data_IF_259808332180
#
_entry.id   IF_259808332180
#
_cell.length_a   1.000
_cell.length_b   1.000
_cell.length_c   1.000
_cell.angle_alpha   90.00
_cell.angle_beta   90.00
_cell.angle_gamma   90.00
#
_symmetry.space_group_name_H-M   'P 1'
#
loop_
_entity.id
_entity.type
_entity.pdbx_description
1 polymer ?
#
# COMPACT_ATOMS: atom_id res chain seq x y z
N UNK A 1 -12.38 18.00 -6.42
CA UNK A 1 -11.75 18.44 -5.41
C UNK A 1 -10.67 17.43 -4.98
N UNK A 2 -10.29 17.73 -3.55
CA UNK A 2 -9.37 17.06 -3.06
C UNK A 2 -7.88 17.19 -4.26
N UNK A 3 -8.25 18.12 -5.10
CA UNK A 3 -7.04 18.22 -5.18
C UNK A 3 -5.32 18.55 -5.04
N UNK A 4 -6.38 19.23 -4.06
CA UNK A 4 -4.93 19.73 -3.06
C UNK A 4 -3.99 18.44 -2.48
N UNK A 5 -4.69 17.53 -1.98
CA UNK A 5 -4.02 16.69 -1.70
C UNK A 5 -3.25 15.70 -2.40
N UNK A 6 -4.48 15.82 -3.77
CA UNK A 6 -3.96 14.73 -4.76
C UNK A 6 -2.62 15.37 -5.12
N UNK A 7 -2.30 16.70 -5.51
CA UNK A 7 -1.19 17.41 -6.04
C UNK A 7 0.39 17.06 -5.34
N UNK A 8 -0.09 17.52 -3.80
CA UNK A 8 0.55 17.28 -2.74
C UNK A 8 1.44 15.68 -2.63
N UNK A 9 0.38 15.13 -2.99
CA UNK A 9 1.13 13.52 -2.48
C UNK A 9 1.60 12.39 -3.53
N UNK A 10 1.01 13.26 -5.17
CA UNK A 10 1.71 12.87 -6.77
C UNK A 10 2.96 13.18 -7.03
N UNK A 11 3.34 14.28 -6.32
CA UNK A 11 4.72 15.05 -6.70
C UNK A 11 5.59 14.20 -5.45
N UNK A 12 4.88 13.63 -4.22
CA UNK A 12 6.28 13.36 -3.17
C UNK A 12 6.84 11.78 -3.80
N UNK A 13 8.14 11.74 -3.15
CA UNK A 13 8.81 10.40 -3.19
C UNK A 13 8.35 9.70 -2.24
N UNK A 14 7.52 10.08 -1.01
CA UNK A 14 6.85 9.42 0.08
C UNK A 14 6.03 8.65 -0.27
N UNK A 15 6.49 6.87 0.32
CA UNK A 15 5.22 5.96 0.54
C UNK A 15 4.73 5.78 2.19
N UNK A 16 3.82 4.88 2.33
CA UNK A 16 3.04 5.15 3.36
C UNK A 16 2.53 3.24 3.66
N UNK A 17 2.51 2.67 4.86
CA UNK A 17 1.93 1.01 4.98
C UNK A 17 0.45 1.45 4.49
N UNK A 18 0.34 0.22 4.32
CA UNK A 18 -1.07 0.10 3.63
C UNK A 18 -1.94 0.38 5.31
N UNK A 19 -1.61 0.16 5.78
CA UNK A 19 -2.16 0.48 7.50
C UNK A 19 -2.23 2.05 7.53
N UNK A 20 -1.25 2.78 7.22
CA UNK A 20 -1.70 4.10 6.99
C UNK A 20 -2.31 4.74 6.20
N UNK A 21 -2.63 3.80 5.01
CA UNK A 21 -3.18 4.26 4.06
C UNK A 21 -5.09 4.56 4.26
N UNK A 22 -5.13 2.80 5.32
CA UNK A 22 -6.62 3.12 5.86
C UNK A 22 -7.13 4.52 6.39
N UNK A 23 -5.84 4.97 7.53
CA UNK A 23 -6.23 5.77 7.95
C UNK A 23 -6.67 7.03 8.00
N UNK A 24 -5.87 7.25 5.77
CA UNK A 24 -6.36 8.59 5.12
C UNK A 24 -7.81 8.15 4.46
N UNK A 25 -7.95 6.95 4.32
CA UNK A 25 -9.34 6.77 3.73
C UNK A 25 -10.23 7.29 5.22
N UNK A 26 -9.86 7.02 6.28
CA UNK A 26 -10.87 6.91 6.59
C UNK A 26 -11.07 8.80 6.94
N UNK A 27 -9.88 9.21 7.37
CA UNK A 27 -10.00 10.68 7.33
C UNK A 27 -10.67 11.53 6.24
N UNK A 28 -10.61 10.96 5.31
CA UNK A 28 -11.59 11.44 4.18
C UNK A 28 -13.02 10.86 3.96
N UNK A 29 -13.66 9.88 5.14
CA UNK A 29 -15.05 9.80 5.14
C UNK A 29 -15.50 8.68 4.79
N UNK A 30 -14.70 7.72 4.51
CA UNK A 30 -14.43 6.15 4.32
C UNK A 30 -14.46 5.31 5.57
N UNK A 31 -14.90 4.59 6.46
CA UNK A 31 -14.57 4.22 7.27
C UNK A 31 -14.16 2.66 7.37
N UNK A 32 -12.40 2.51 6.99
CA UNK A 32 -12.36 1.06 6.28
C UNK A 32 -10.88 1.05 7.41
N UNK A 33 -10.55 -0.11 8.21
CA UNK A 33 -9.88 -0.99 8.96
C UNK A 33 -8.87 -0.87 8.32
N UNK A 34 -7.76 -1.50 8.79
CA UNK A 34 -6.62 -2.23 7.86
C UNK A 34 -6.78 -3.11 6.93
N UNK A 35 -7.26 -4.42 8.31
CA UNK A 35 -7.55 -5.51 7.96
C UNK A 35 -8.55 -5.83 6.55
N UNK A 36 -9.82 -4.63 6.44
CA UNK A 36 -10.35 -4.78 5.46
C UNK A 36 -9.85 -4.53 3.68
N UNK A 37 -9.03 -3.26 4.48
CA UNK A 37 -8.59 -2.55 3.34
C UNK A 37 -7.45 -3.93 2.58
N UNK A 38 -6.84 -4.87 3.84
CA UNK A 38 -5.83 -5.65 3.16
C UNK A 38 -6.60 -6.60 1.86
N UNK A 39 -7.98 -6.42 2.79
CA UNK A 39 -8.61 -8.22 2.07
C UNK A 39 -9.15 -7.54 0.80
N UNK A 40 -9.78 -6.74 0.67
CA UNK A 40 -10.45 -5.64 -0.49
C UNK A 40 -9.25 -5.89 -1.77
N UNK A 41 -8.05 -5.15 -1.59
CA UNK A 41 -7.62 -5.33 -2.13
C UNK A 41 -6.60 -6.65 -2.93
N UNK A 42 -6.76 -7.75 -1.99
CA UNK A 42 -6.68 -9.29 -2.28
C UNK A 42 -7.86 -9.36 -3.22
N UNK A 43 -8.95 -9.52 -2.79
CA UNK A 43 -9.93 -9.76 -3.56
C UNK A 43 -10.44 -8.95 -4.65
N UNK A 44 -9.47 -7.78 -4.99
CA UNK A 44 -9.64 -6.78 -6.08
C UNK A 44 -8.37 -7.13 -7.41
N UNK A 45 -7.37 -8.17 -6.74
CA UNK A 45 -6.48 -8.11 -7.60
C UNK A 45 -5.65 -7.23 -7.57
N UNK A 46 -4.70 -6.41 -6.46
CA UNK A 46 -3.98 -5.34 -5.88
C UNK A 46 -2.94 -6.23 -5.47
N UNK A 47 -3.27 -6.96 -4.48
CA UNK A 47 -1.81 -7.99 -3.69
C UNK A 47 -2.25 -9.57 -3.98
N UNK A 48 -1.03 -10.15 -3.39
CA UNK A 48 -1.63 -11.62 -4.04
C UNK A 48 -2.09 -12.21 -2.35
N UNK A 49 -3.23 -13.11 -2.86
CA UNK A 49 -3.74 -13.04 -2.18
C UNK A 49 -3.51 -15.10 -1.46
N UNK A 50 -2.38 -15.49 -2.19
CA UNK A 50 -2.30 -16.92 -2.00
C UNK A 50 -0.93 -16.91 -0.98
N UNK A 51 -1.14 -17.54 0.53
CA UNK A 51 -0.33 -17.50 1.22
C UNK A 51 0.93 -18.22 1.34
N UNK A 52 1.70 -17.13 1.52
CA UNK A 52 3.28 -17.76 1.50
C UNK A 52 3.91 -17.08 0.87
N UNK A 53 5.49 -16.59 0.77
CA UNK A 53 6.52 -15.69 0.85
C UNK A 53 5.70 -14.60 -0.35
N UNK A 54 5.12 -14.75 -0.81
CA UNK A 54 4.65 -13.71 -1.65
C UNK A 54 3.07 -12.92 -1.25
N UNK A 55 2.89 -13.31 -0.15
CA UNK A 55 1.23 -13.21 0.64
C UNK A 55 1.40 -11.48 1.06
N UNK A 56 0.61 -10.95 0.42
CA UNK A 56 0.50 -9.12 0.62
C UNK A 56 1.23 -8.53 -0.32
N UNK A 57 1.99 -9.31 -1.36
CA UNK A 57 2.74 -8.55 -2.01
C UNK A 57 1.91 -7.83 -3.31
N UNK A 58 2.63 -6.64 -3.90
CA UNK A 58 1.76 -6.29 -4.88
C UNK A 58 1.74 -7.45 -6.17
N UNK A 59 0.34 -7.31 -7.02
CA UNK A 59 0.66 -8.06 -8.49
C UNK A 59 1.08 -7.46 -8.66
N UNK A 60 1.95 -8.69 -10.40
CA UNK A 60 2.26 -7.82 -11.48
C UNK A 60 1.44 -6.00 -12.07
N UNK A 61 -0.19 -6.57 -11.63
CA UNK A 61 -0.54 -5.59 -12.73
C UNK A 61 -0.80 -4.25 -11.73
N UNK A 62 -0.61 -4.14 -10.46
CA UNK A 62 -0.53 -3.11 -9.12
C UNK A 62 0.32 -2.17 -9.59
N UNK A 63 1.46 -3.33 -9.78
CA UNK A 63 3.20 -2.83 -9.73
C UNK A 63 3.62 -2.06 -11.54
N UNK A 64 2.52 -2.33 -12.21
CA UNK A 64 2.41 -1.57 -13.62
C UNK A 64 1.98 -0.57 -13.62
N UNK A 65 0.90 -0.50 -12.87
CA UNK A 65 -0.13 0.79 -12.07
C UNK A 65 0.74 1.72 -11.35
N UNK A 66 1.66 1.70 -10.80
CA UNK A 66 2.93 2.53 -10.39
C UNK A 66 2.27 2.79 -9.25
N UNK A 67 1.89 1.85 -8.64
CA UNK A 67 0.51 1.99 -6.68
C UNK A 67 1.22 1.52 -5.83
N UNK A 68 2.14 0.88 -6.28
CA UNK A 68 2.81 -0.02 -4.63
C UNK A 68 4.50 0.46 -4.87
N UNK A 69 4.96 -0.19 -3.56
CA UNK A 69 6.61 0.10 -3.87
C UNK A 69 7.30 -1.05 -2.65
N UNK A 70 7.72 -2.11 -2.80
CA UNK A 70 8.22 -2.90 -2.12
C UNK A 70 9.67 -2.50 -1.73
N UNK A 71 9.39 -2.07 -0.51
CA UNK A 71 10.90 -2.18 0.75
C UNK A 71 11.48 -2.84 1.21
N UNK A 72 12.96 -2.94 0.82
CA UNK A 72 13.49 -4.29 1.66
C UNK A 72 14.24 -4.12 2.37
N UNK A 73 14.46 -4.25 3.36
CA UNK A 73 15.07 -4.49 4.88
C UNK A 73 15.88 -5.49 5.30
N UNK A 74 17.27 -5.61 4.93
CA UNK A 74 17.88 -6.30 5.33
C UNK A 74 18.32 -6.42 7.24
N UNK A 75 17.86 -7.88 7.80
CA UNK A 75 18.27 -7.54 9.07
C UNK A 75 18.66 -9.16 9.93
N UNK A 76 19.79 -8.06 10.53
CA UNK A 76 20.83 -8.70 10.77
C UNK A 76 20.43 -9.87 12.44
N UNK A 77 20.91 -11.40 12.52
CA UNK A 77 20.23 -12.01 13.30
C UNK A 77 21.69 -12.32 14.95
N UNK A 78 20.91 -12.41 15.50
CA UNK A 78 22.30 -12.66 16.60
C UNK A 78 23.33 -14.19 16.22
N UNK A 79 22.89 -15.07 15.39
CA UNK A 79 23.44 -16.07 15.05
C UNK A 79 24.57 -15.94 13.76
N UNK A 80 24.60 -14.56 13.37
CA UNK A 80 25.44 -13.87 11.99
C UNK A 80 24.34 -14.05 10.92
N UNK A 81 23.63 -15.05 11.04
CA UNK A 81 22.75 -14.63 9.28
C UNK A 81 21.56 -13.83 9.34
N UNK A 82 21.44 -13.47 8.20
CA UNK A 82 20.94 -12.13 7.41
C UNK A 82 19.73 -12.66 6.94
N UNK A 83 18.46 -12.18 7.09
CA UNK A 83 17.55 -12.26 6.17
C UNK A 83 16.39 -10.86 5.70
N UNK A 84 15.86 -11.06 4.96
CA UNK A 84 16.30 -10.34 4.01
C UNK A 84 13.80 -9.89 4.57
N UNK A 85 13.87 -8.88 4.86
CA UNK A 85 12.21 -8.55 5.18
C UNK A 85 11.96 -7.44 3.64
N UNK A 86 10.56 -7.65 3.54
CA UNK A 86 10.00 -7.08 2.35
C UNK A 86 8.66 -6.31 2.79
N UNK A 87 8.28 -5.14 2.63
CA UNK A 87 7.29 -4.79 3.22
C UNK A 87 6.85 -3.71 1.91
N UNK A 88 5.54 -3.93 1.91
CA UNK A 88 4.62 -3.31 0.84
C UNK A 88 4.16 -1.69 0.92
N UNK A 89 4.61 -1.08 0.16
CA UNK A 89 4.12 0.39 0.58
C UNK A 89 3.59 0.62 -0.44
N UNK A 90 2.26 2.44 0.17
CA UNK A 90 1.67 2.92 -1.31
C UNK A 90 2.48 4.10 -1.50
N UNK A 91 2.68 4.08 -2.83
CA UNK A 91 3.75 5.46 -3.37
C UNK A 91 2.49 6.38 -3.42
N UNK A 92 2.67 7.49 -3.55
CA UNK A 92 1.97 8.83 -3.39
C UNK A 92 0.85 8.77 -4.90
N UNK A 93 0.79 7.95 -5.68
CA UNK A 93 0.05 7.78 -6.85
C UNK A 93 -0.79 6.31 -6.40
N UNK A 94 -0.20 5.85 -5.51
CA UNK A 94 -1.65 5.23 -4.95
C UNK A 94 -2.32 5.51 -3.75
N UNK A 95 -1.97 6.12 -2.99
CA UNK A 95 -2.21 7.01 -2.14
C UNK A 95 -3.26 7.78 -2.61
N UNK A 96 -3.34 8.58 -3.53
CA UNK A 96 -4.30 8.95 -4.46
C UNK A 96 -5.29 8.48 -5.13
N UNK A 97 -4.89 7.12 -6.11
CA UNK A 97 -6.04 6.28 -6.60
C UNK A 97 -6.50 5.62 -5.66
N UNK A 98 -5.86 5.16 -4.52
CA UNK A 98 -6.80 4.41 -3.32
C UNK A 98 -8.34 5.08 -2.75
N UNK A 99 -7.68 6.35 -2.30
CA UNK A 99 -8.51 7.46 -1.66
C UNK A 99 -9.52 7.88 -2.06
N UNK A 100 -9.21 7.69 -3.91
CA UNK A 100 -10.19 8.36 -4.84
C UNK A 100 -11.52 7.56 -5.20
N UNK A 101 -10.85 6.32 -4.92
CA UNK A 101 -11.94 4.81 -5.28
C UNK A 101 -13.10 4.79 -4.21
N UNK A 102 -12.19 4.99 -2.99
CA UNK A 102 -13.34 5.08 -1.81
C UNK A 102 -14.13 6.59 -1.55
N UNK A 103 -13.16 7.42 -1.64
CA UNK A 103 -14.08 8.71 -1.00
C UNK A 103 -14.28 9.51 -2.38
N UNK A 104 -13.90 9.43 -3.12
CA UNK A 104 -14.28 9.96 -4.49
C UNK A 104 -15.02 9.61 -5.38
N UNK A 105 -15.72 10.31 -5.89
CA UNK A 105 -16.78 10.03 -6.49
C UNK A 105 -16.42 10.00 -8.18
#
# INVERSE_FOLDING_TARGET
PKVLFADAVSASDSTILIGDLAKLIKQNGHPIGQKRLFCWMREQGYLIKRVGADYNSPTQRAMEMGLFKIKETAISHSDGHVSVSKTTKVTGKGQQYFINKFCGA
#
